data_IF_563598956759
#
_entry.id   IF_563598956759
#
_cell.length_a   1.000
_cell.length_b   1.000
_cell.length_c   1.000
_cell.angle_alpha   90.00
_cell.angle_beta   90.00
_cell.angle_gamma   90.00
#
_symmetry.space_group_name_H-M   'P 1'
#
loop_
_entity.id
_entity.type
_entity.pdbx_description
1 polymer ?
#
# COMPACT_ATOMS: atom_id res chain seq x y z
N UNK A 1 -19.27 5.58 -10.68
CA UNK A 1 -19.04 5.97 -9.29
C UNK A 1 -17.82 5.14 -8.98
N UNK A 2 -16.71 6.16 -8.30
CA UNK A 2 -15.56 5.29 -7.39
C UNK A 2 -16.02 4.14 -6.46
N UNK A 3 -15.07 3.28 -6.43
CA UNK A 3 -14.78 2.14 -5.62
C UNK A 3 -15.52 2.72 -3.84
N UNK A 4 -14.78 3.96 -3.82
CA UNK A 4 -15.21 4.41 -2.26
C UNK A 4 -16.45 4.81 -1.74
N UNK A 5 -17.09 5.87 -3.18
CA UNK A 5 -18.51 6.52 -3.02
C UNK A 5 -19.23 5.45 -3.37
N UNK A 6 -19.06 4.03 -4.17
CA UNK A 6 -20.04 2.97 -3.82
C UNK A 6 -20.48 1.84 -2.94
N UNK A 7 -19.33 1.89 -2.08
CA UNK A 7 -19.52 1.59 -1.03
C UNK A 7 -20.10 2.23 -0.07
N UNK A 8 -19.74 3.41 0.37
CA UNK A 8 -20.50 4.16 0.97
C UNK A 8 -22.32 4.73 0.75
N UNK A 9 -22.31 4.52 -0.79
CA UNK A 9 -23.99 4.21 -1.08
C UNK A 9 -24.45 2.85 -0.44
N UNK A 10 -23.63 1.92 -0.49
CA UNK A 10 -24.55 0.77 -0.71
C UNK A 10 -24.39 0.52 0.70
N UNK A 11 -23.69 1.11 1.56
CA UNK A 11 -23.59 1.10 3.38
C UNK A 11 -25.00 2.08 3.71
N UNK A 12 -25.08 3.08 3.10
CA UNK A 12 -26.53 3.61 3.52
C UNK A 12 -28.11 2.54 2.73
N UNK A 13 -27.60 2.47 1.94
CA UNK A 13 -29.05 1.63 1.19
C UNK A 13 -29.33 0.31 2.73
N UNK A 14 -27.68 -0.48 2.89
CA UNK A 14 -28.11 -1.81 3.71
C UNK A 14 -28.92 -1.22 4.75
N UNK A 15 -28.27 0.03 5.43
CA UNK A 15 -28.56 0.31 6.63
C UNK A 15 -30.51 0.96 6.38
N UNK A 16 -30.96 1.03 5.37
CA UNK A 16 -32.61 1.38 4.90
C UNK A 16 -32.86 0.06 5.09
N UNK A 17 -32.55 -0.88 4.48
CA UNK A 17 -33.00 -2.33 4.24
C UNK A 17 -32.54 -3.23 5.28
N UNK A 18 -32.45 -2.73 6.57
CA UNK A 18 -31.76 -3.18 7.69
C UNK A 18 -30.93 -4.55 7.90
N UNK A 19 -30.09 -4.96 6.93
CA UNK A 19 -29.63 -5.93 6.30
C UNK A 19 -28.18 -6.03 7.04
N UNK A 20 -28.41 -6.60 8.51
CA UNK A 20 -27.67 -6.37 9.64
C UNK A 20 -26.39 -7.07 9.30
N UNK A 21 -26.47 -8.16 8.52
CA UNK A 21 -25.32 -9.30 8.34
C UNK A 21 -24.90 -8.72 7.18
N UNK A 22 -25.23 -7.70 6.25
CA UNK A 22 -24.60 -7.42 5.14
C UNK A 22 -23.92 -6.06 5.30
N UNK A 23 -24.11 -5.50 6.59
CA UNK A 23 -24.07 -3.60 7.02
C UNK A 23 -22.32 -4.50 7.47
N UNK A 24 -21.86 -5.50 8.47
CA UNK A 24 -20.61 -5.72 8.39
C UNK A 24 -19.63 -5.89 8.06
N UNK A 25 -20.07 -6.75 6.65
CA UNK A 25 -19.01 -6.48 5.11
C UNK A 25 -18.67 -5.29 4.66
N UNK A 26 -19.55 -4.55 4.29
CA UNK A 26 -19.75 -3.43 3.80
C UNK A 26 -19.40 -2.38 4.41
N UNK A 27 -19.49 -2.59 5.68
CA UNK A 27 -17.97 -1.54 6.58
C UNK A 27 -16.72 -2.15 6.37
N UNK A 28 -16.40 -3.06 6.80
CA UNK A 28 -15.10 -3.49 6.15
C UNK A 28 -14.56 -3.04 4.45
N UNK A 29 -15.55 -3.45 3.86
CA UNK A 29 -15.38 -2.75 2.40
C UNK A 29 -14.90 -1.61 2.07
N UNK A 30 -15.91 -0.44 3.00
CA UNK A 30 -15.39 0.99 3.03
C UNK A 30 -14.59 1.56 3.51
N UNK A 31 -14.04 0.75 4.63
CA UNK A 31 -12.80 1.41 5.37
C UNK A 31 -11.70 1.03 4.61
N UNK A 32 -11.82 -0.66 4.42
CA UNK A 32 -10.45 -0.95 2.64
C UNK A 32 -10.74 0.42 1.17
N UNK A 33 -11.76 0.64 0.89
CA UNK A 33 -11.91 1.76 -0.11
C UNK A 33 -11.56 3.04 0.68
N UNK A 34 -10.90 3.35 1.97
CA UNK A 34 -10.95 4.58 2.50
C UNK A 34 -11.47 5.39 2.95
N UNK A 35 -12.84 4.82 3.15
CA UNK A 35 -14.03 5.97 3.60
C UNK A 35 -13.71 5.60 5.29
N UNK A 36 -13.91 6.82 6.20
CA UNK A 36 -13.33 6.77 7.62
C UNK A 36 -14.78 6.66 8.60
N UNK A 37 -14.58 5.85 9.82
CA UNK A 37 -15.57 5.83 10.27
C UNK A 37 -16.50 6.94 10.65
N UNK A 38 -15.93 8.08 10.85
CA UNK A 38 -16.70 9.68 11.00
C UNK A 38 -17.33 9.74 9.51
N UNK A 39 -16.73 9.45 8.27
CA UNK A 39 -17.98 9.57 6.95
C UNK A 39 -18.89 8.86 7.07
N UNK A 40 -18.73 7.49 7.58
CA UNK A 40 -19.65 6.67 7.55
C UNK A 40 -20.96 6.88 8.94
N UNK A 41 -20.13 7.09 9.79
CA UNK A 41 -20.82 8.22 10.61
C UNK A 41 -22.00 9.16 10.96
N UNK A 42 -21.33 9.53 9.86
CA UNK A 42 -22.10 11.24 8.96
C UNK A 42 -23.08 10.73 7.85
N UNK A 43 -22.58 9.85 7.28
CA UNK A 43 -23.92 9.24 6.25
C UNK A 43 -24.85 8.66 6.98
N UNK A 44 -25.08 7.60 8.28
CA UNK A 44 -25.93 7.30 8.90
C UNK A 44 -26.98 7.93 9.47
N UNK A 45 -26.36 9.22 9.70
CA UNK A 45 -26.90 10.57 10.45
C UNK A 45 -28.13 11.25 9.21
N UNK A 46 -27.05 11.09 8.54
CA UNK A 46 -28.06 11.65 7.36
C UNK A 46 -29.29 11.00 6.64
N UNK A 47 -29.22 9.79 6.83
CA UNK A 47 -30.21 8.44 6.50
C UNK A 47 -31.09 8.72 7.98
N UNK A 48 -31.24 9.15 8.95
CA UNK A 48 -31.92 9.44 9.88
C UNK A 48 -33.29 9.82 9.55
N UNK A 49 -33.77 10.69 9.04
CA UNK A 49 -34.99 11.49 8.87
C UNK A 49 -35.91 10.41 7.90
N UNK A 50 -35.34 9.16 7.77
CA UNK A 50 -35.82 8.04 6.44
C UNK A 50 -35.65 6.96 7.16
N UNK A 51 -35.14 5.96 8.24
CA UNK A 51 -34.55 4.93 8.97
C UNK A 51 -35.52 5.03 10.09
N UNK A 52 -35.02 6.29 10.54
CA UNK A 52 -35.68 6.46 12.43
C UNK A 52 -34.22 6.06 13.06
N UNK A 53 -34.86 6.30 14.39
CA UNK A 53 -33.77 6.12 15.33
C UNK A 53 -33.10 4.60 16.04
N UNK A 54 -34.46 3.71 15.81
CA UNK A 54 -34.02 2.25 15.63
C UNK A 54 -32.52 1.52 15.02
N UNK A 55 -32.98 1.80 13.47
CA UNK A 55 -32.04 1.06 12.64
C UNK A 55 -30.88 1.97 12.75
N UNK A 56 -30.87 3.37 12.98
CA UNK A 56 -29.33 4.32 12.69
C UNK A 56 -28.81 4.10 13.81
N UNK A 57 -29.06 3.38 14.93
CA UNK A 57 -28.51 3.40 16.48
C UNK A 57 -27.73 2.00 15.95
N UNK A 58 -28.69 0.95 15.21
CA UNK A 58 -27.92 -0.43 14.85
C UNK A 58 -26.61 -0.34 14.04
N UNK A 59 -26.72 0.59 13.15
CA UNK A 59 -25.74 0.68 12.20
C UNK A 59 -24.61 1.51 12.71
N UNK A 60 -24.93 2.72 13.59
CA UNK A 60 -24.13 3.46 14.17
C UNK A 60 -23.04 2.38 15.18
N UNK A 61 -23.67 1.38 16.17
CA UNK A 61 -23.49 0.54 16.90
C UNK A 61 -22.15 -0.44 16.19
N UNK A 62 -22.84 -0.87 15.32
CA UNK A 62 -22.06 -1.65 14.23
C UNK A 62 -20.58 -0.65 14.20
N UNK A 63 -20.78 0.59 13.39
CA UNK A 63 -19.38 1.26 13.63
C UNK A 63 -18.74 1.34 14.28
N UNK A 64 -19.23 1.49 15.35
CA UNK A 64 -18.27 1.81 17.14
C UNK A 64 -17.59 0.42 17.39
N UNK A 65 -18.54 -0.61 16.92
CA UNK A 65 -17.91 -1.90 17.61
C UNK A 65 -16.73 -2.43 16.47
N UNK A 66 -16.75 -2.18 15.11
CA UNK A 66 -15.73 -2.67 14.07
C UNK A 66 -14.26 -1.88 14.89
N UNK A 67 -13.27 -3.36 14.87
CA UNK A 67 -11.68 -2.49 15.03
C UNK A 67 -12.07 -1.63 13.77
N UNK A 68 -11.07 -0.47 13.66
CA UNK A 68 -10.65 -0.10 12.13
C UNK A 68 -9.73 -1.15 11.85
N UNK A 69 -9.24 -2.12 10.46
CA UNK A 69 -8.40 -2.73 10.21
C UNK A 69 -7.01 -1.21 10.63
N UNK A 70 -6.09 -1.29 11.00
CA UNK A 70 -4.97 -0.20 11.26
C UNK A 70 -4.48 -0.30 9.98
N UNK A 71 -4.15 1.21 9.43
CA UNK A 71 -4.11 1.94 8.46
C UNK A 71 -2.88 0.82 7.94
N UNK A 72 -2.87 0.61 6.73
CA UNK A 72 -1.61 -0.17 6.05
C UNK A 72 -0.91 0.52 6.06
N UNK A 73 0.14 0.68 7.15
CA UNK A 73 1.25 1.30 6.61
C UNK A 73 2.28 1.06 5.52
N UNK A 74 2.81 1.59 5.01
CA UNK A 74 3.75 1.47 4.22
C UNK A 74 4.98 1.24 4.60
N UNK A 75 5.76 -0.16 3.77
CA UNK A 75 6.92 -0.18 4.10
C UNK A 75 7.96 0.52 3.25
N UNK A 76 8.55 1.58 4.05
CA UNK A 76 9.62 2.01 2.83
C UNK A 76 10.84 1.48 3.44
N UNK A 77 11.28 1.68 2.60
CA UNK A 77 12.66 1.17 2.57
C UNK A 77 14.09 1.49 1.66
N UNK A 78 15.18 1.91 2.68
CA UNK A 78 16.52 2.88 1.66
C UNK A 78 17.50 1.25 1.31
N UNK A 79 17.68 0.91 0.30
CA UNK A 79 18.89 -0.22 0.20
C UNK A 79 20.12 0.46 -0.62
N UNK A 80 20.93 0.52 0.21
CA UNK A 80 22.30 0.92 0.23
C UNK A 80 23.17 -0.42 -0.30
N UNK A 81 23.37 0.36 -1.84
CA UNK A 81 24.64 -0.75 -2.47
C UNK A 81 25.96 -0.31 -2.86
N UNK A 82 26.96 -1.38 -2.88
CA UNK A 82 28.68 -0.45 -3.26
C UNK A 82 28.11 -2.12 -4.08
N UNK A 83 28.47 -1.48 -5.40
CA UNK A 83 28.82 -2.68 -6.69
C UNK A 83 30.32 -2.33 -6.81
N UNK A 84 30.33 -3.80 -7.85
CA UNK A 84 31.94 -3.78 -8.31
C UNK A 84 31.99 -2.73 -9.35
N UNK A 85 33.01 -1.81 -9.24
CA UNK A 85 32.94 -0.78 -10.23
C UNK A 85 33.15 -1.78 -11.85
N UNK A 86 34.10 -2.98 -11.76
CA UNK A 86 34.47 -3.62 -13.23
C UNK A 86 33.16 -4.21 -13.92
N UNK A 87 31.66 -4.11 -12.97
CA UNK A 87 30.68 -5.16 -12.84
C UNK A 87 29.52 -4.14 -13.49
N UNK A 88 29.53 -2.77 -13.13
CA UNK A 88 27.93 -1.72 -12.64
C UNK A 88 27.41 -1.78 -13.72
N UNK A 89 28.37 -1.59 -15.14
CA UNK A 89 27.25 -1.63 -16.42
C UNK A 89 26.10 -3.05 -16.66
N UNK A 90 26.55 -4.09 -16.27
CA UNK A 90 25.81 -5.15 -15.94
C UNK A 90 25.10 -5.38 -15.02
N UNK A 91 25.32 -4.69 -13.64
CA UNK A 91 24.55 -4.69 -12.42
C UNK A 91 23.37 -3.18 -12.89
N UNK A 92 23.35 -2.56 -13.37
CA UNK A 92 22.44 -1.59 -13.79
C UNK A 92 21.70 -2.45 -14.63
N UNK A 93 21.99 -3.18 -15.76
CA UNK A 93 21.25 -3.52 -16.59
C UNK A 93 20.17 -4.71 -15.78
N UNK A 94 20.15 -5.61 -15.04
CA UNK A 94 19.46 -6.17 -14.19
C UNK A 94 18.83 -5.50 -13.51
N UNK A 95 19.51 -4.27 -12.62
CA UNK A 95 18.30 -3.44 -11.79
C UNK A 95 17.07 -2.65 -12.82
N UNK A 96 17.54 -2.14 -14.02
CA UNK A 96 16.36 -1.63 -14.76
C UNK A 96 15.33 -2.70 -14.87
N UNK A 97 15.64 -4.00 -15.45
CA UNK A 97 15.08 -5.19 -15.97
C UNK A 97 14.18 -5.01 -15.00
N UNK A 98 14.45 -5.13 -13.32
CA UNK A 98 13.93 -5.71 -12.19
C UNK A 98 12.34 -4.70 -11.97
N UNK A 99 13.12 -3.37 -11.89
CA UNK A 99 12.49 -1.93 -11.59
C UNK A 99 11.00 -1.96 -12.52
N UNK A 100 11.70 -2.25 -13.68
CA UNK A 100 10.28 -1.85 -14.78
C UNK A 100 9.30 -3.06 -14.58
N UNK A 101 9.85 -4.34 -14.21
CA UNK A 101 8.97 -5.15 -14.49
C UNK A 101 8.45 -5.01 -12.85
N UNK A 102 8.73 -4.71 -11.75
CA UNK A 102 7.92 -4.71 -10.37
C UNK A 102 6.95 -3.46 -10.28
N UNK A 103 7.37 -2.18 -11.20
CA UNK A 103 6.34 -1.02 -11.01
C UNK A 103 5.32 -1.61 -11.84
N UNK A 104 5.31 -2.42 -13.09
CA UNK A 104 4.41 -2.77 -13.85
C UNK A 104 3.57 -3.69 -13.68
N UNK A 105 3.95 -4.56 -12.70
CA UNK A 105 3.69 -5.80 -12.69
C UNK A 105 2.47 -6.38 -10.93
N UNK A 106 3.55 -5.76 -10.59
CA UNK A 106 3.33 -5.62 -9.11
C UNK A 106 2.21 -4.37 -8.06
N UNK A 107 0.83 -4.58 -8.25
CA UNK A 107 0.40 -3.20 -7.77
C UNK A 107 0.41 -2.92 -6.34
N UNK A 108 1.62 -3.64 -5.26
CA UNK A 108 1.80 -3.63 -4.30
C UNK A 108 3.12 -2.64 -4.13
N UNK A 109 3.80 -2.97 -5.45
CA UNK A 109 4.96 -1.99 -5.31
C UNK A 109 4.74 -0.80 -5.90
N UNK A 110 4.77 0.70 -4.83
CA UNK A 110 4.20 1.90 -5.01
C UNK A 110 5.17 2.56 -5.39
N UNK A 111 7.03 2.52 -5.14
CA UNK A 111 7.57 3.13 -5.77
C UNK A 111 8.69 2.51 -5.11
N UNK A 112 9.83 2.58 -6.97
CA UNK A 112 10.92 1.57 -6.80
C UNK A 112 12.11 3.19 -7.53
N UNK A 113 12.69 3.85 -6.96
CA UNK A 113 13.53 4.77 -6.95
C UNK A 113 15.07 4.50 -6.88
N UNK A 114 15.62 4.39 -8.16
CA UNK A 114 17.18 4.06 -7.82
C UNK A 114 18.17 5.38 -8.35
N UNK A 115 18.96 5.88 -7.43
CA UNK A 115 19.99 6.40 -8.31
C UNK A 115 21.51 6.21 -7.52
N UNK A 116 22.74 6.77 -7.79
CA UNK A 116 23.72 6.70 -7.77
C UNK A 116 24.47 7.94 -7.42
N UNK A 117 25.59 8.03 -6.62
CA UNK A 117 26.53 8.95 -6.04
C UNK A 117 26.72 9.50 -7.83
N UNK A 118 27.49 10.52 -7.89
CA UNK A 118 27.77 11.27 -9.13
C UNK A 118 29.03 11.08 -9.06
N UNK A 119 30.43 11.27 -8.11
CA UNK A 119 31.64 10.98 -8.01
C UNK A 119 31.54 9.70 -7.69
N UNK A 120 30.89 8.59 -7.18
CA UNK A 120 30.99 7.48 -6.86
C UNK A 120 30.25 6.49 -7.49
N UNK A 121 29.75 6.37 -9.03
CA UNK A 121 28.44 5.57 -9.47
C UNK A 121 28.58 4.37 -9.07
N UNK A 122 29.25 3.52 -8.85
CA UNK A 122 29.48 1.92 -8.17
C UNK A 122 28.53 2.32 -6.66
N UNK A 123 27.97 2.93 -5.86
CA UNK A 123 27.01 3.45 -4.70
C UNK A 123 26.02 3.89 -5.39
N UNK A 124 25.19 2.88 -5.14
CA UNK A 124 23.50 2.74 -5.77
C UNK A 124 22.39 2.93 -4.24
N UNK A 125 21.48 3.86 -4.32
CA UNK A 125 20.59 3.85 -3.28
C UNK A 125 19.73 3.30 -4.39
N UNK A 126 18.55 2.89 -3.47
CA UNK A 126 17.72 2.40 -4.13
C UNK A 126 16.29 3.07 -3.00
N UNK A 127 15.21 3.73 -3.27
CA UNK A 127 14.09 4.22 -2.07
C UNK A 127 13.35 3.32 -2.62
N UNK A 128 12.87 2.39 -1.63
CA UNK A 128 11.60 1.20 -2.01
C UNK A 128 10.48 1.87 -1.31
N UNK A 129 9.46 1.50 -1.37
CA UNK A 129 7.83 1.96 -0.98
C UNK A 129 6.50 0.52 -1.40
N UNK A 130 6.34 -0.03 -0.41
CA UNK A 130 5.30 -0.81 -0.87
C UNK A 130 4.25 -0.86 -0.05
N UNK A 131 2.97 -0.97 -0.61
CA UNK A 131 1.69 -0.80 0.24
C UNK A 131 1.68 -1.27 1.67
N UNK A 132 2.26 -2.77 2.33
CA UNK A 132 3.04 -3.41 3.35
C UNK A 132 3.49 -4.37 3.06
N UNK A 133 3.72 -4.96 4.15
CA UNK A 133 4.48 -6.13 4.68
C UNK A 133 4.21 -7.24 3.94
N UNK A 134 3.41 -7.43 3.54
CA UNK A 134 2.47 -8.87 2.77
C UNK A 134 2.97 -8.30 0.68
N UNK A 135 3.20 -7.12 0.90
CA UNK A 135 3.44 -7.00 -0.49
C UNK A 135 5.16 -7.10 -0.87
N UNK A 136 5.31 -6.67 0.20
CA UNK A 136 7.35 -6.43 0.05
C UNK A 136 7.37 -8.37 -0.03
N UNK A 137 7.01 -9.40 0.91
CA UNK A 137 7.09 -10.53 1.01
C UNK A 137 6.70 -11.40 -0.75
N UNK A 138 5.37 -10.80 -1.02
CA UNK A 138 5.15 -11.09 -2.33
C UNK A 138 6.10 -10.47 -3.73
N UNK A 139 6.75 -9.33 -3.40
CA UNK A 139 7.51 -8.96 -4.15
C UNK A 139 9.29 -10.16 -4.03
N UNK A 140 9.77 -10.32 -3.07
CA UNK A 140 10.68 -10.52 -2.92
C UNK A 140 10.57 -12.34 -3.48
N UNK A 141 9.62 -12.94 -4.18
CA UNK A 141 9.49 -14.28 -4.31
C UNK A 141 9.06 -14.04 -5.81
N UNK A 142 8.85 -13.14 -6.74
CA UNK A 142 9.08 -13.01 -8.20
C UNK A 142 9.85 -12.85 -8.69
N UNK A 143 9.75 -14.03 -9.90
CA UNK A 143 10.79 -14.19 -11.00
C UNK A 143 11.72 -13.49 -11.24
N UNK A 144 11.36 -12.11 -11.71
CA UNK A 144 12.26 -10.89 -12.20
C UNK A 144 13.33 -10.58 -10.72
N UNK A 145 12.41 -10.27 -9.62
CA UNK A 145 13.30 -10.15 -8.37
C UNK A 145 14.20 -11.18 -7.80
N UNK A 146 14.02 -12.11 -8.40
CA UNK A 146 15.10 -13.50 -7.60
C UNK A 146 15.88 -13.59 -8.97
N UNK A 147 15.44 -13.26 -10.40
CA UNK A 147 16.82 -12.90 -11.66
C UNK A 147 17.52 -12.06 -11.43
N UNK A 148 17.11 -10.63 -10.47
CA UNK A 148 17.83 -9.76 -9.97
C UNK A 148 19.23 -10.29 -8.62
N UNK A 149 18.53 -10.47 -7.79
CA UNK A 149 19.02 -11.31 -6.78
C UNK A 149 19.82 -12.39 -7.44
N UNK A 150 19.79 -13.08 -7.82
CA UNK A 150 20.88 -14.15 -8.46
C UNK A 150 21.53 -13.48 -9.30
N UNK A 151 21.25 -12.74 -10.37
CA UNK A 151 22.31 -12.24 -11.46
C UNK A 151 23.32 -11.26 -10.64
N UNK A 152 23.24 -10.15 -9.83
CA UNK A 152 23.96 -9.46 -8.95
C UNK A 152 24.33 -10.06 -8.05
N UNK A 153 24.47 -10.93 -7.34
CA UNK A 153 25.10 -11.55 -6.21
C UNK A 153 26.46 -11.34 -6.35
N UNK A 154 27.41 -11.69 -6.77
CA UNK A 154 28.72 -11.99 -7.08
C UNK A 154 29.26 -9.98 -7.25
N UNK A 155 28.29 -8.97 -7.75
CA UNK A 155 28.18 -8.02 -8.13
C UNK A 155 28.34 -6.95 -7.05
N UNK A 156 27.85 -7.15 -6.09
CA UNK A 156 27.26 -6.55 -4.47
C UNK A 156 28.56 -6.92 -3.54
N UNK A 157 29.40 -5.57 -3.50
CA UNK A 157 30.30 -6.00 -2.40
C UNK A 157 29.40 -5.48 -1.11
N UNK A 158 29.00 -4.59 -0.75
CA UNK A 158 28.22 -4.51 0.13
C UNK A 158 26.72 -3.66 0.24
N UNK A 159 25.68 -4.04 0.77
CA UNK A 159 24.05 -4.04 0.95
C UNK A 159 23.67 -3.86 2.48
N UNK A 160 23.41 -2.37 2.74
CA UNK A 160 22.89 -1.38 3.73
C UNK A 160 21.44 -1.58 3.83
N UNK A 161 20.31 -2.24 4.56
CA UNK A 161 19.33 -2.52 4.51
C UNK A 161 18.57 -1.18 5.04
N UNK A 162 17.59 -0.42 4.97
CA UNK A 162 17.84 1.11 6.02
C UNK A 162 16.37 1.01 6.49
N UNK A 163 15.17 0.36 7.04
CA UNK A 163 13.71 0.64 7.51
C UNK A 163 13.58 1.85 7.58
N UNK A 164 13.15 2.59 6.86
CA UNK A 164 12.44 3.75 7.11
C UNK A 164 10.51 4.09 7.61
N UNK A 165 10.63 5.50 8.14
CA UNK A 165 9.14 5.79 8.25
C UNK A 165 9.02 7.05 7.98
N UNK A 166 7.80 7.37 6.93
CA UNK A 166 7.44 8.53 6.13
C UNK A 166 7.40 9.62 6.96
N UNK A 167 8.22 10.83 7.11
CA UNK A 167 8.17 12.00 7.71
C UNK A 167 7.01 12.37 7.57
N UNK A 168 6.13 12.60 6.27
CA UNK A 168 4.90 13.10 6.13
C UNK A 168 3.96 11.84 5.08
N UNK A 169 3.15 10.88 5.97
CA UNK A 169 2.76 9.62 5.49
C UNK A 169 1.55 10.17 4.18
N UNK A 170 1.36 10.94 4.48
CA UNK A 170 -0.31 11.94 3.64
C UNK A 170 0.58 12.21 1.97
N UNK A 171 1.60 12.41 1.99
CA UNK A 171 2.30 12.89 0.70
C UNK A 171 2.46 11.68 -0.29
N UNK A 172 1.45 12.22 -1.51
CA UNK A 172 2.06 10.85 -2.66
C UNK A 172 2.89 11.49 -3.39
N UNK A 173 3.93 10.91 -3.98
CA UNK A 173 5.09 10.61 -4.55
C UNK A 173 4.33 10.46 -6.00
N UNK A 174 4.09 11.76 -6.89
CA UNK A 174 3.51 11.52 -8.05
C UNK A 174 4.53 11.41 -9.09
#
# INVERSE_FOLDING_TARGET
LDLKTRELLAYCILTTLEAESQLHSHLEGNLLAGNSKETLTAAVIQCLPYIGFPSAIKALKIIKESSQPAPKKNLVRLSKITVDPAQLERYNAFLEEEIEASMRLEPGVLTLYAVSEKEHPNKVTILEIYADQDAYKSHIQTPHFQKYKQGTLQMVQELELVDSTPLIPGLKIK
#
